data_IF_710346850144
#
_entry.id   IF_710346850144
#
_cell.length_a   1.000
_cell.length_b   1.000
_cell.length_c   1.000
_cell.angle_alpha   90.00
_cell.angle_beta   90.00
_cell.angle_gamma   90.00
#
_symmetry.space_group_name_H-M   'P 1'
#
loop_
_entity.id
_entity.type
_entity.pdbx_description
1 polymer ?
#
# COMPACT_ATOMS: atom_id res chain seq x y z
N UNK A 1 28.06 -22.36 14.15
CA UNK A 1 27.84 -21.16 13.76
C UNK A 1 27.07 -20.24 14.09
N UNK A 2 27.54 -18.94 14.53
CA UNK A 2 27.13 -18.21 15.62
C UNK A 2 25.46 -17.61 15.20
N UNK A 3 24.65 -17.79 15.94
CA UNK A 3 23.46 -17.35 15.88
C UNK A 3 23.30 -15.95 16.23
N UNK A 4 23.54 -14.79 15.31
CA UNK A 4 23.59 -13.47 15.16
C UNK A 4 21.68 -12.87 15.97
N UNK A 5 22.71 -12.37 17.47
CA UNK A 5 21.25 -11.74 18.28
C UNK A 5 20.65 -10.64 17.25
N UNK A 6 20.27 -10.77 16.20
CA UNK A 6 19.40 -9.56 16.16
C UNK A 6 18.54 -8.70 17.42
N UNK A 7 19.38 -8.09 17.78
CA UNK A 7 18.50 -6.66 18.25
C UNK A 7 17.35 -6.21 17.71
N UNK A 8 16.22 -5.97 18.14
CA UNK A 8 15.11 -5.87 17.29
C UNK A 8 15.60 -4.20 16.48
N UNK A 9 15.19 -4.12 15.49
CA UNK A 9 15.85 -3.14 14.95
C UNK A 9 15.03 -1.46 15.52
N UNK A 10 15.80 -1.02 16.42
CA UNK A 10 14.91 0.04 16.96
C UNK A 10 14.80 1.26 15.88
N UNK A 11 14.97 1.46 14.71
CA UNK A 11 14.27 2.34 13.93
C UNK A 11 12.44 1.20 13.62
N UNK A 12 12.58 0.42 13.67
CA UNK A 12 11.23 -0.38 12.98
C UNK A 12 10.58 -0.57 14.80
N UNK A 13 10.87 -0.68 15.77
CA UNK A 13 10.43 -0.16 16.90
C UNK A 13 9.86 1.79 17.07
N UNK A 14 10.47 2.44 16.69
CA UNK A 14 9.96 3.46 16.73
C UNK A 14 9.17 4.09 15.40
N UNK A 15 8.46 3.97 14.56
CA UNK A 15 7.82 3.21 13.24
C UNK A 15 6.58 2.94 13.37
N UNK A 16 6.97 1.52 14.21
CA UNK A 16 5.85 0.68 14.89
C UNK A 16 5.19 1.41 16.42
N UNK A 17 5.45 1.87 17.14
CA UNK A 17 5.40 2.93 17.84
C UNK A 17 4.31 4.37 17.12
N UNK A 18 4.73 4.76 16.28
CA UNK A 18 4.24 6.15 15.45
C UNK A 18 3.03 5.91 15.05
N UNK A 19 3.07 4.70 14.35
CA UNK A 19 1.98 3.83 13.43
C UNK A 19 0.92 3.78 14.37
N UNK A 20 1.02 2.99 16.12
CA UNK A 20 -0.01 3.06 17.23
C UNK A 20 -0.73 4.45 17.48
N UNK A 21 0.36 5.40 17.38
CA UNK A 21 -0.29 7.01 18.27
C UNK A 21 -0.77 7.40 16.73
N UNK A 22 -0.70 7.25 15.61
CA UNK A 22 -1.24 7.76 14.35
C UNK A 22 -3.06 7.06 14.62
N UNK A 23 -2.96 5.47 14.48
CA UNK A 23 -4.26 4.68 14.95
C UNK A 23 -5.23 5.42 15.80
N UNK A 24 -4.38 5.63 16.85
CA UNK A 24 -5.11 5.23 18.24
C UNK A 24 -5.41 7.49 18.31
N UNK A 25 -4.62 8.05 17.91
CA UNK A 25 -5.06 9.94 18.27
C UNK A 25 -4.82 10.60 17.12
N UNK A 26 -4.84 10.31 15.74
CA UNK A 26 -4.12 10.99 14.63
C UNK A 26 -3.28 11.72 14.78
N UNK A 27 -2.67 11.48 12.92
CA UNK A 27 -1.37 12.22 12.72
C UNK A 27 -1.02 13.50 13.43
N UNK A 28 -2.33 14.68 13.52
CA UNK A 28 -1.82 16.09 13.82
C UNK A 28 -1.47 15.98 15.80
N UNK A 29 -2.00 15.77 16.13
CA UNK A 29 -2.15 15.00 17.70
C UNK A 29 -1.24 14.70 18.05
N UNK A 30 -0.38 13.82 17.22
CA UNK A 30 0.70 13.06 17.45
C UNK A 30 2.17 13.99 17.77
N UNK A 31 2.98 14.07 18.75
CA UNK A 31 4.24 14.73 18.82
C UNK A 31 5.32 13.54 19.13
N UNK A 32 6.24 14.13 18.33
CA UNK A 32 7.56 13.43 18.71
C UNK A 32 7.76 13.26 20.00
N UNK A 33 7.65 13.36 20.78
CA UNK A 33 7.44 12.98 22.65
C UNK A 33 6.77 11.89 22.56
N UNK A 34 5.59 11.80 22.00
CA UNK A 34 4.88 11.17 22.13
C UNK A 34 4.80 9.75 21.42
N UNK A 35 5.36 9.78 20.48
CA UNK A 35 6.07 8.56 19.49
C UNK A 35 7.51 7.92 20.40
N UNK A 36 8.24 8.73 21.00
CA UNK A 36 9.46 8.26 22.32
C UNK A 36 8.83 7.45 23.20
N UNK A 37 7.72 8.10 23.76
CA UNK A 37 7.01 7.62 25.16
C UNK A 37 6.74 6.23 24.80
N UNK A 38 5.63 6.48 23.75
CA UNK A 38 4.99 4.64 22.96
C UNK A 38 5.82 3.88 23.09
N UNK A 39 7.13 4.08 22.24
CA UNK A 39 8.74 3.75 21.72
C UNK A 39 9.10 2.96 23.17
N UNK A 40 8.83 3.55 24.20
CA UNK A 40 9.56 3.26 25.54
C UNK A 40 11.26 3.81 24.95
N UNK A 41 11.71 4.91 24.74
CA UNK A 41 12.75 5.56 24.09
C UNK A 41 13.16 7.04 24.69
N UNK A 42 14.00 7.15 24.54
CA UNK A 42 14.42 8.53 24.99
C UNK A 42 14.32 9.01 24.03
N UNK A 43 14.31 10.62 23.88
CA UNK A 43 13.70 11.94 23.16
C UNK A 43 15.24 11.79 21.80
N UNK A 44 16.79 11.76 22.45
CA UNK A 44 17.74 11.65 21.96
C UNK A 44 17.88 10.14 21.14
N UNK A 45 17.18 9.73 21.00
CA UNK A 45 17.23 8.28 20.37
C UNK A 45 15.97 7.98 19.68
N UNK A 46 15.17 8.49 19.28
CA UNK A 46 14.12 9.47 18.83
C UNK A 46 14.64 10.37 16.83
N UNK A 47 15.27 11.02 17.41
CA UNK A 47 15.60 12.51 16.88
C UNK A 47 16.94 12.02 16.10
N UNK A 48 17.73 10.78 16.89
CA UNK A 48 18.87 10.33 16.30
C UNK A 48 18.53 9.77 14.89
N UNK A 49 17.27 8.87 14.83
CA UNK A 49 16.59 8.32 13.72
C UNK A 49 15.95 9.05 12.96
N UNK A 50 15.03 9.94 13.15
CA UNK A 50 14.07 11.03 13.08
C UNK A 50 14.36 12.75 12.68
N UNK A 51 14.10 13.11 12.12
CA UNK A 51 14.50 14.55 11.96
C UNK A 51 13.12 15.36 12.68
N UNK A 52 12.25 15.45 12.00
CA UNK A 52 10.95 15.95 12.62
C UNK A 52 10.12 14.98 12.28
N UNK A 53 8.52 14.73 12.34
CA UNK A 53 7.38 13.86 12.16
C UNK A 53 7.52 13.67 11.23
N UNK A 54 7.36 14.96 10.10
CA UNK A 54 7.46 14.56 8.96
C UNK A 54 8.10 13.32 8.22
N UNK A 55 9.27 13.46 8.76
CA UNK A 55 9.96 12.35 8.46
C UNK A 55 10.03 11.32 8.86
N UNK A 56 9.05 10.90 10.02
CA UNK A 56 8.58 9.50 10.35
C UNK A 56 7.56 9.21 10.04
N UNK A 57 6.47 10.21 9.03
CA UNK A 57 5.06 9.83 8.43
C UNK A 57 5.95 9.00 7.16
N UNK A 58 6.83 9.79 6.87
CA UNK A 58 7.31 9.61 5.04
C UNK A 58 7.98 8.17 5.42
N UNK A 59 8.81 7.80 6.23
CA UNK A 59 9.38 6.71 6.90
C UNK A 59 8.80 5.21 7.12
N UNK A 60 7.11 5.52 7.69
CA UNK A 60 6.62 4.89 8.19
C UNK A 60 5.45 4.56 6.25
N UNK A 61 5.10 5.44 5.92
CA UNK A 61 4.63 4.94 4.31
C UNK A 61 5.72 4.13 3.43
N UNK A 62 6.70 4.63 3.75
CA UNK A 62 7.84 3.43 3.02
C UNK A 62 7.43 2.12 3.22
N UNK A 63 7.55 2.08 4.74
CA UNK A 63 7.33 1.02 5.30
C UNK A 63 6.06 0.25 5.01
N UNK A 64 5.04 0.50 5.31
CA UNK A 64 3.68 -0.02 4.88
C UNK A 64 3.79 -0.11 3.11
N UNK A 65 4.62 0.88 2.67
CA UNK A 65 4.89 0.31 1.08
C UNK A 65 5.16 -0.97 1.05
N UNK A 66 6.47 -1.12 1.57
CA UNK A 66 7.18 -2.72 1.33
C UNK A 66 5.73 -3.86 1.85
N UNK A 67 5.11 -3.40 2.66
CA UNK A 67 3.85 -4.66 3.35
C UNK A 67 2.47 -4.23 2.34
N UNK A 68 3.15 -3.58 1.35
CA UNK A 68 1.63 -3.51 -0.01
C UNK A 68 2.33 -4.01 -0.92
N UNK A 69 3.40 -3.88 -1.47
CA UNK A 69 4.34 -5.09 -2.45
C UNK A 69 3.66 -6.32 -2.08
N UNK A 70 4.54 -7.05 -0.59
CA UNK A 70 4.10 -8.08 -0.18
C UNK A 70 2.74 -8.83 0.11
N UNK A 71 1.21 -7.59 0.07
CA UNK A 71 -0.06 -8.20 -0.06
C UNK A 71 -0.23 -8.65 -1.59
N UNK A 72 0.19 -7.43 -2.73
CA UNK A 72 0.28 -7.68 -3.88
C UNK A 72 0.76 -9.05 -4.61
N UNK A 73 2.06 -9.37 -4.15
CA UNK A 73 2.92 -10.59 -4.66
C UNK A 73 1.79 -11.74 -4.33
N UNK A 74 1.64 -11.73 -3.15
CA UNK A 74 0.57 -12.74 -2.12
C UNK A 74 -0.57 -13.06 -3.35
N UNK A 75 -0.92 -11.76 -3.45
CA UNK A 75 -2.45 -11.77 -4.58
C UNK A 75 -2.08 -12.21 -5.61
N UNK A 76 -1.25 -12.15 -6.14
CA UNK A 76 -0.80 -12.49 -7.44
C UNK A 76 -0.41 -14.77 -7.38
N UNK A 77 -0.03 -14.56 -6.01
CA UNK A 77 0.89 -16.01 -6.16
C UNK A 77 -0.34 -17.14 -6.38
N UNK A 78 0.68 -18.30 -6.83
CA UNK A 78 -0.75 -19.46 -6.87
C UNK A 78 -1.50 -19.40 -8.21
N UNK A 79 -1.23 -18.18 -9.04
CA UNK A 79 -2.38 -18.11 -10.30
C UNK A 79 -1.99 -18.50 -11.30
N UNK A 80 -2.30 -19.40 -12.71
CA UNK A 80 -2.51 -20.13 -13.45
C UNK A 80 -1.81 -18.51 -14.77
N UNK A 81 -3.03 -18.05 -14.52
CA UNK A 81 -2.92 -17.07 -15.83
C UNK A 81 -2.16 -15.78 -15.61
N UNK A 82 -1.63 -14.88 -16.18
CA UNK A 82 -1.16 -13.45 -16.30
C UNK A 82 -2.66 -12.64 -15.58
N UNK A 83 -4.25 -12.84 -16.45
CA UNK A 83 -5.09 -12.00 -16.22
C UNK A 83 -5.57 -12.73 -14.54
N UNK A 84 -5.54 -13.23 -14.33
CA UNK A 84 -5.76 -14.18 -12.74
C UNK A 84 -5.00 -13.59 -11.83
N UNK A 85 -3.66 -13.80 -12.15
CA UNK A 85 -2.49 -12.76 -11.50
C UNK A 85 -3.12 -11.25 -11.17
N UNK A 86 -2.79 -10.70 -12.42
CA UNK A 86 -3.26 -9.15 -12.38
C UNK A 86 -4.65 -8.76 -11.52
N UNK A 87 -5.60 -9.92 -11.54
CA UNK A 87 -7.60 -9.59 -10.73
C UNK A 87 -6.80 -10.21 -9.16
N UNK A 88 -5.88 -11.25 -8.66
CA UNK A 88 -5.60 -11.47 -7.56
C UNK A 88 -4.94 -9.87 -6.71
N UNK A 89 -3.93 -9.44 -7.43
CA UNK A 89 -3.04 -8.79 -6.79
C UNK A 89 -3.88 -7.46 -6.61
N UNK A 90 -4.78 -7.22 -7.64
CA UNK A 90 -6.04 -5.72 -8.03
C UNK A 90 -6.65 -5.93 -6.48
N UNK A 91 -7.55 -7.21 -6.14
CA UNK A 91 -8.08 -7.86 -5.05
C UNK A 91 -6.87 -7.23 -4.00
N UNK A 92 -5.73 -8.03 -3.44
CA UNK A 92 -5.22 -7.72 -2.65
C UNK A 92 -5.18 -5.97 -2.53
N UNK A 93 -4.70 -5.39 -3.65
CA UNK A 93 -4.30 -4.10 -3.57
C UNK A 93 -5.54 -2.85 -3.05
N UNK A 94 -6.78 -3.24 -3.47
CA UNK A 94 -8.09 -2.50 -2.99
C UNK A 94 -8.07 -2.74 -1.35
N UNK A 95 -7.92 -4.21 -0.78
CA UNK A 95 -8.46 -4.87 0.30
C UNK A 95 -7.14 -4.02 1.22
N UNK A 96 -6.14 -3.88 0.83
CA UNK A 96 -4.66 -3.30 1.63
C UNK A 96 -4.96 -1.69 1.72
N UNK A 97 -5.42 -1.19 1.14
CA UNK A 97 -6.25 0.65 1.52
C UNK A 97 -7.60 0.25 2.41
N UNK A 98 -8.43 -0.33 1.92
CA UNK A 98 -9.84 -0.15 2.69
C UNK A 98 -9.51 -0.64 4.07
N UNK A 99 -8.42 -2.23 4.04
CA UNK A 99 -8.45 -2.37 5.87
C UNK A 99 -7.61 -1.51 6.22
N UNK A 100 -6.50 -0.95 5.96
CA UNK A 100 -5.63 -0.22 6.82
C UNK A 100 -5.76 0.82 7.54
N UNK A 101 -5.22 0.52 9.10
CA UNK A 101 -6.18 0.77 9.54
C UNK A 101 -4.97 2.98 9.63
N UNK A 102 -4.07 3.10 9.55
CA UNK A 102 -3.45 4.01 9.24
C UNK A 102 -3.97 4.93 7.86
N UNK A 103 -4.05 4.28 7.06
CA UNK A 103 -4.47 5.14 5.33
C UNK A 103 -6.12 5.61 5.87
N UNK A 104 -6.62 4.36 6.15
CA UNK A 104 -8.27 4.92 6.37
C UNK A 104 -8.61 6.11 7.14
N UNK A 105 -7.88 5.89 8.87
CA UNK A 105 -8.07 6.91 9.58
C UNK A 105 -7.14 8.33 8.98
N UNK A 106 -6.41 8.15 8.33
CA UNK A 106 -5.43 9.34 7.66
C UNK A 106 -6.50 10.33 6.66
N UNK A 107 -7.10 8.84 5.79
CA UNK A 107 -8.25 9.09 4.65
C UNK A 107 -9.12 10.36 4.96
N UNK A 108 -10.15 9.57 5.97
CA UNK A 108 -11.11 10.20 6.88
C UNK A 108 -11.11 11.73 7.59
N UNK A 109 -9.90 11.36 8.39
CA UNK A 109 -9.97 12.75 9.19
C UNK A 109 -8.85 13.82 9.01
N UNK A 110 -7.95 13.32 8.15
CA UNK A 110 -6.38 14.52 8.18
C UNK A 110 -6.43 13.80 6.60
N UNK A 111 -6.90 13.87 5.89
CA UNK A 111 -7.10 14.36 4.20
C UNK A 111 -5.94 14.93 3.76
N UNK A 112 -5.91 16.05 4.21
CA UNK A 112 -4.61 16.87 3.83
C UNK A 112 -3.59 16.79 3.83
N UNK A 113 -3.29 15.78 5.11
CA UNK A 113 -2.08 15.40 5.54
C UNK A 113 -1.67 13.97 4.73
N UNK A 114 -2.59 12.91 4.72
CA UNK A 114 -1.99 11.81 4.00
C UNK A 114 -1.88 11.31 2.28
N UNK A 115 -3.55 12.17 2.17
CA UNK A 115 -3.37 12.01 0.11
C UNK A 115 -2.43 12.52 0.11
N UNK A 116 -1.99 13.64 0.01
CA UNK A 116 -0.50 14.11 -0.86
C UNK A 116 0.19 13.16 -0.88
N UNK A 117 0.82 12.65 0.59
CA UNK A 117 1.99 11.51 0.47
C UNK A 117 1.83 10.54 -0.22
N UNK A 118 0.34 10.21 -0.67
CA UNK A 118 0.06 9.05 -1.50
C UNK A 118 0.32 9.40 -3.05
N UNK A 119 -0.85 10.44 -3.12
CA UNK A 119 -1.17 10.49 -4.43
C UNK A 119 -0.31 11.45 -4.96
N UNK A 120 0.53 12.88 -4.41
CA UNK A 120 1.37 13.99 -5.14
C UNK A 120 2.94 13.34 -5.28
N UNK A 121 3.26 13.27 -6.53
CA UNK A 121 4.37 13.09 -6.94
C UNK A 121 4.63 11.48 -7.22
N UNK A 122 3.22 10.45 -6.81
CA UNK A 122 3.85 9.30 -6.87
C UNK A 122 4.22 8.27 -5.54
N UNK A 123 3.75 8.46 -4.20
CA UNK A 123 3.95 8.26 -2.77
C UNK A 123 4.15 6.25 -2.86
N UNK A 124 4.92 6.04 -1.52
CA UNK A 124 5.68 4.77 -2.05
C UNK A 124 4.95 3.69 -1.91
N UNK A 125 3.59 3.65 -1.69
CA UNK A 125 2.77 2.49 -2.76
C UNK A 125 2.62 2.48 -3.83
N UNK A 126 1.70 4.26 -4.48
CA UNK A 126 2.08 4.07 -5.85
C UNK A 126 3.02 4.01 -6.52
N UNK A 127 4.38 3.87 -6.29
CA UNK A 127 5.52 3.39 -7.15
C UNK A 127 5.72 1.72 -7.32
N UNK A 128 5.27 0.89 -5.86
CA UNK A 128 5.41 -0.20 -5.66
C UNK A 128 4.47 -0.67 -6.48
N UNK A 129 2.88 -0.35 -6.77
CA UNK A 129 1.83 -1.14 -7.38
C UNK A 129 2.12 -0.62 -8.88
N UNK A 130 2.56 0.59 -9.47
CA UNK A 130 2.85 0.51 -10.75
C UNK A 130 4.31 -0.21 -10.88
N UNK A 131 5.26 -0.82 -10.32
CA UNK A 131 5.98 -1.83 -11.07
C UNK A 131 6.13 -3.21 -10.79
N UNK A 132 4.72 -3.44 -9.84
CA UNK A 132 4.58 -4.94 -9.91
C UNK A 132 3.92 -5.52 -11.29
N UNK A 133 2.79 -3.71 -11.11
CA UNK A 133 1.70 -4.17 -12.38
C UNK A 133 2.22 -4.52 -13.69
N UNK A 134 2.89 -2.89 -13.75
CA UNK A 134 3.86 -2.79 -14.94
C UNK A 134 4.59 -4.86 -15.37
N UNK A 135 5.32 -5.39 -14.63
CA UNK A 135 5.54 -6.68 -14.12
C UNK A 135 4.50 -7.58 -14.85
N UNK A 136 3.68 -7.54 -13.89
CA UNK A 136 2.69 -8.64 -14.61
C UNK A 136 2.39 -8.66 -15.77
N UNK A 137 1.72 -7.40 -15.91
CA UNK A 137 1.34 -7.21 -17.49
C UNK A 137 2.24 -7.49 -18.78
N UNK A 138 3.58 -7.04 -18.63
CA UNK A 138 4.71 -7.67 -19.53
C UNK A 138 4.97 -8.84 -19.80
N UNK A 139 4.90 -9.47 -18.56
CA UNK A 139 5.05 -10.71 -18.40
C UNK A 139 3.69 -11.64 -19.28
N UNK A 140 2.30 -11.08 -19.32
CA UNK A 140 1.44 -11.72 -19.43
C UNK A 140 0.97 -11.06 -21.32
N UNK A 141 1.71 -9.62 -21.92
CA UNK A 141 1.87 -9.71 -22.80
C UNK A 141 3.24 -10.69 -24.05
N UNK A 142 4.21 -10.61 -23.12
CA UNK A 142 4.87 -11.68 -23.55
C UNK A 142 4.68 -13.14 -23.91
N UNK A 143 4.35 -13.09 -22.95
CA UNK A 143 3.33 -14.93 -23.05
C UNK A 143 2.20 -15.17 -24.34
N UNK A 144 1.63 -13.86 -24.34
CA UNK A 144 0.25 -13.79 -25.80
C UNK A 144 -0.70 -14.51 -24.83
N UNK A 145 -1.09 -14.71 -23.86
CA UNK A 145 -1.94 -14.47 -22.95
C UNK A 145 -2.92 -12.85 -22.38
N UNK A 146 -1.85 -11.76 -22.69
CA UNK A 146 -2.87 -10.58 -23.13
C UNK A 146 -2.78 -9.72 -23.92
N UNK A 147 -3.78 -9.11 -24.52
CA UNK A 147 -3.39 -8.14 -25.98
C UNK A 147 -2.31 -7.07 -25.89
N UNK A 148 -2.01 -7.26 -26.66
CA UNK A 148 -0.87 -6.24 -26.82
C UNK A 148 -1.26 -4.36 -26.43
N UNK A 149 -0.51 -4.32 -25.30
CA UNK A 149 -0.67 -2.68 -24.66
C UNK A 149 0.67 -2.55 -23.99
N UNK A 150 0.87 -1.33 -23.91
CA UNK A 150 1.82 -0.67 -23.67
C UNK A 150 1.81 -1.00 -21.65
N UNK A 151 2.71 -1.90 -21.46
CA UNK A 151 2.56 -2.27 -19.90
C UNK A 151 2.47 -1.12 -18.72
N UNK A 152 3.20 0.01 -18.99
CA UNK A 152 3.40 0.75 -17.81
C UNK A 152 1.70 1.74 -17.66
N UNK A 153 1.49 2.11 -19.09
CA UNK A 153 0.34 2.74 -19.62
C UNK A 153 -1.14 1.81 -18.57
N UNK A 154 -1.12 0.34 -18.81
CA UNK A 154 -1.80 -0.69 -18.54
C UNK A 154 -2.28 -0.27 -17.12
N UNK A 155 -0.65 -0.77 -16.83
CA UNK A 155 -0.49 -0.66 -14.87
C UNK A 155 -0.78 0.45 -14.53
N UNK A 156 -0.36 2.13 -15.11
CA UNK A 156 -1.38 3.31 -14.47
C UNK A 156 -2.47 3.29 -14.27
N UNK A 157 -3.56 2.73 -15.04
CA UNK A 157 -5.06 2.41 -15.28
C UNK A 157 -5.33 1.59 -13.98
N UNK A 158 -4.76 0.49 -13.69
CA UNK A 158 -4.96 -0.55 -12.64
C UNK A 158 -4.69 0.47 -11.50
N UNK A 159 -3.51 0.94 -10.60
CA UNK A 159 -3.13 1.64 -10.05
C UNK A 159 -3.74 2.99 -9.97
N UNK A 160 -4.47 3.41 -10.83
CA UNK A 160 -5.65 4.57 -10.26
C UNK A 160 -6.81 4.20 -9.72
N UNK A 161 -7.47 3.23 -10.51
CA UNK A 161 -8.67 2.52 -10.17
C UNK A 161 -8.67 2.14 -8.55
N UNK A 162 -7.45 1.62 -8.28
CA UNK A 162 -7.62 0.94 -6.71
C UNK A 162 -7.23 2.35 -5.90
N UNK A 163 -6.53 3.70 -6.22
CA UNK A 163 -6.27 4.96 -5.34
C UNK A 163 -7.97 5.17 -5.26
N UNK A 164 -8.82 5.07 -6.56
CA UNK A 164 -10.21 5.71 -6.42
C UNK A 164 -11.01 4.93 -5.70
N UNK A 165 -10.95 3.64 -5.72
CA UNK A 165 -11.65 2.77 -4.60
C UNK A 165 -11.21 3.33 -3.27
N UNK A 166 -10.29 4.06 -2.53
CA UNK A 166 -9.52 4.02 -1.44
C UNK A 166 -10.11 5.54 -1.62
N UNK A 167 -10.02 6.10 -2.27
CA UNK A 167 -10.41 8.10 -2.41
C UNK A 167 -11.72 8.32 -2.03
N UNK A 168 -12.58 7.31 -2.37
CA UNK A 168 -13.66 7.55 -2.95
C UNK A 168 -14.42 5.90 -2.79
N UNK A 169 -15.00 5.65 -1.45
CA UNK A 169 -15.38 4.71 -0.98
C UNK A 169 -16.66 4.14 -2.24
N UNK A 170 -16.77 2.83 -2.67
CA UNK A 170 -17.50 2.61 -3.52
C UNK A 170 -19.47 3.00 -3.49
N UNK A 171 -20.01 3.71 -4.14
CA UNK A 171 -21.42 3.99 -3.77
C UNK A 171 -22.34 2.77 -4.07
N UNK A 172 -21.77 1.51 -4.69
CA UNK A 172 -22.84 0.49 -5.53
C UNK A 172 -21.70 -0.89 -5.80
N UNK A 173 -20.90 -1.03 -5.26
CA UNK A 173 -19.67 -2.10 -5.41
C UNK A 173 -19.54 -2.25 -4.05
N UNK A 174 -19.97 -3.66 -3.27
CA UNK A 174 -19.15 -3.70 -2.17
C UNK A 174 -17.80 -4.55 -1.56
N UNK A 175 -16.81 -3.42 -2.00
CA UNK A 175 -15.25 -4.21 -1.71
C UNK A 175 -15.28 -4.79 -0.19
N UNK A 176 -15.91 -4.38 0.68
CA UNK A 176 -16.29 -5.59 1.75
C UNK A 176 -16.74 -7.10 1.37
N UNK A 177 -17.72 -7.39 0.14
CA UNK A 177 -17.52 -9.07 -0.02
C UNK A 177 -16.55 -9.43 -1.64
N UNK A 178 -16.01 -10.58 -0.55
CA UNK A 178 -15.11 -10.70 -1.43
C UNK A 178 -15.36 -11.49 -2.79
N UNK A 179 -16.87 -11.85 -2.97
CA UNK A 179 -17.31 -12.34 -4.32
C UNK A 179 -17.63 -11.28 -5.10
N UNK A 180 -18.15 -10.24 -5.01
CA UNK A 180 -18.96 -8.98 -5.73
C UNK A 180 -17.24 -8.24 -5.90
N UNK A 181 -16.16 -7.96 -4.89
CA UNK A 181 -14.90 -7.66 -5.26
C UNK A 181 -14.18 -8.31 -6.39
N UNK A 182 -14.25 -9.85 -6.64
CA UNK A 182 -13.66 -10.59 -7.55
C UNK A 182 -14.48 -10.55 -8.76
N UNK A 183 -15.50 -10.38 -8.53
CA UNK A 183 -16.45 -10.42 -10.00
C UNK A 183 -16.76 -8.89 -10.81
N UNK A 184 -16.02 -7.65 -9.98
CA UNK A 184 -15.60 -6.82 -10.29
C UNK A 184 -14.15 -6.39 -10.81
N UNK A 185 -13.34 -7.36 -10.41
CA UNK A 185 -11.88 -7.02 -10.73
C UNK A 185 -11.96 -7.82 -11.88
N UNK A 186 -12.14 -9.08 -11.74
CA UNK A 186 -12.55 -9.77 -13.28
C UNK A 186 -13.34 -9.05 -13.96
N UNK A 187 -14.28 -8.42 -14.24
CA UNK A 187 -14.88 -7.79 -15.57
C UNK A 187 -14.13 -6.62 -15.72
N UNK A 188 -13.10 -5.57 -14.85
CA UNK A 188 -12.12 -4.63 -15.28
C UNK A 188 -10.92 -5.59 -16.32
N UNK A 189 -10.38 -6.43 -15.86
CA UNK A 189 -9.08 -6.99 -16.45
C UNK A 189 -9.48 -7.92 -17.31
N UNK A 190 -10.63 -8.56 -17.29
CA UNK A 190 -11.39 -9.18 -18.71
C UNK A 190 -11.66 -8.31 -19.78
N UNK A 191 -12.13 -7.20 -19.15
CA UNK A 191 -12.88 -6.15 -20.44
C UNK A 191 -11.76 -5.12 -21.33
N UNK A 192 -10.83 -5.30 -20.22
CA UNK A 192 -9.59 -4.38 -20.37
C UNK A 192 -8.12 -5.12 -21.34
N UNK A 193 -8.04 -6.64 -20.79
CA UNK A 193 -6.57 -6.64 -21.00
C UNK A 193 -6.86 -8.28 -21.87
N UNK A 194 -7.73 -8.97 -22.23
CA UNK A 194 -7.91 -10.29 -22.53
C UNK A 194 -7.97 -9.95 -24.24
N UNK A 195 -7.54 -10.40 -25.00
CA UNK A 195 -7.55 -10.74 -26.46
C UNK A 195 -8.92 -11.05 -27.05
#
# INVERSE_FOLDING_TARGET
>A
MTEGNRRPDRREDLLAAAGRRFVAVGIRKTTMEDIAREAKAGKATLYRHFRNKDAVIDDLLEREGERFTRALEQGAAGRETASDRIEGAFLAGVRFFVDHPILTKGRDEEPGILLPRITAGGGPLVRRGLALFTELIAEGVASGELRRVDPPVAAEVVVRLILSYFAFPPMQLRVDDPEEAAAFARALVAGALRA
#
